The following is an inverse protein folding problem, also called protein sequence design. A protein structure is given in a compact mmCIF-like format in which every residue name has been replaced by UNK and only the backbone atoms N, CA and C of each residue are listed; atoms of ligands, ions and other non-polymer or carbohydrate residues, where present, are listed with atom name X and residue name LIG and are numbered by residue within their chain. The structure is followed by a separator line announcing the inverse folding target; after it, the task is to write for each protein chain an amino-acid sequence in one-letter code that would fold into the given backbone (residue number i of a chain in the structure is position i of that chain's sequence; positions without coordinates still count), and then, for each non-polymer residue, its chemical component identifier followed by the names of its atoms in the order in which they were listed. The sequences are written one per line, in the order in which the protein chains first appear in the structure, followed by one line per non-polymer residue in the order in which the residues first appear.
data_IF_974112685914
#
_entry.id   IF_974112685914
#
_cell.length_a   1.000
_cell.length_b   1.000
_cell.length_c   1.000
_cell.angle_alpha   90.00
_cell.angle_beta   90.00
_cell.angle_gamma   90.00
#
_symmetry.space_group_name_H-M   'P 1'
#
loop_
_entity.id
_entity.type
_entity.pdbx_description
1 polymer ?
#
# COMPACT_ATOMS: atom_id res chain seq x y z
N UNK A 1 -6.40 6.50 -23.73
CA UNK A 1 -6.31 5.31 -22.58
C UNK A 1 -6.99 4.72 -21.01
N UNK A 2 -7.49 3.88 -21.75
CA UNK A 2 -8.74 3.75 -20.98
C UNK A 2 -8.34 3.26 -19.07
N UNK A 3 -9.35 3.23 -18.45
CA UNK A 3 -9.05 3.08 -17.35
C UNK A 3 -8.53 1.27 -16.66
N UNK A 4 -8.18 0.84 -17.73
CA UNK A 4 -8.03 -0.34 -18.03
C UNK A 4 -5.97 -0.03 -17.49
N UNK A 5 -5.58 1.03 -18.20
CA UNK A 5 -3.93 1.16 -18.03
C UNK A 5 -3.65 1.48 -16.65
N UNK A 6 -4.36 2.16 -16.15
CA UNK A 6 -3.62 2.58 -14.58
C UNK A 6 -3.98 1.02 -13.56
N UNK A 7 -5.11 0.40 -14.03
CA UNK A 7 -5.17 -0.88 -13.14
C UNK A 7 -4.37 -1.46 -13.55
N UNK A 8 -3.82 -1.69 -14.85
CA UNK A 8 -2.30 -2.43 -15.33
C UNK A 8 -1.28 -2.50 -14.75
N UNK A 9 -1.16 -1.02 -14.64
CA UNK A 9 0.06 -0.51 -14.10
C UNK A 9 0.23 -0.38 -12.71
N UNK A 10 -0.89 -0.53 -11.79
CA UNK A 10 -0.71 -0.60 -10.24
C UNK A 10 -0.48 -1.88 -10.01
N UNK A 11 -1.24 -3.34 -11.04
CA UNK A 11 -0.88 -4.53 -10.55
C UNK A 11 0.63 -4.86 -11.03
N UNK A 12 1.02 -4.64 -12.27
CA UNK A 12 2.23 -4.63 -12.62
C UNK A 12 3.21 -3.86 -11.07
N UNK A 13 3.25 -2.66 -11.24
CA UNK A 13 4.32 -2.16 -9.90
C UNK A 13 3.93 -2.80 -8.50
N UNK A 14 2.84 -3.02 -8.24
CA UNK A 14 2.29 -3.26 -6.72
C UNK A 14 2.36 -4.86 -6.55
N UNK A 15 1.18 -5.85 -7.82
CA UNK A 15 1.09 -6.92 -7.53
C UNK A 15 1.85 -8.59 -7.22
N UNK A 16 3.19 -7.81 -7.73
CA UNK A 16 4.61 -8.63 -7.94
C UNK A 16 4.96 -9.15 -6.63
N UNK A 17 4.89 -7.93 -5.25
CA UNK A 17 5.57 -7.94 -3.96
C UNK A 17 4.81 -8.97 -3.15
N UNK A 18 5.65 -9.86 -2.66
CA UNK A 18 4.70 -11.02 -1.57
C UNK A 18 5.86 -10.86 -0.38
N UNK A 19 6.79 -10.69 -0.55
CA UNK A 19 7.72 -10.84 0.89
C UNK A 19 6.70 -10.24 2.44
N UNK A 20 6.16 -9.22 2.32
CA UNK A 20 5.05 -8.97 3.71
C UNK A 20 4.03 -9.74 3.64
N UNK A 21 3.39 -10.70 3.19
CA UNK A 21 2.15 -11.10 2.90
C UNK A 21 1.97 -12.58 4.02
N UNK A 22 3.10 -13.04 4.63
CA UNK A 22 3.26 -13.66 5.68
C UNK A 22 3.11 -13.17 6.97
N UNK A 23 3.42 -11.31 7.26
CA UNK A 23 3.49 -10.86 7.83
C UNK A 23 1.75 -10.56 8.29
N UNK A 24 1.20 -9.59 7.08
CA UNK A 24 -0.14 -9.62 7.52
C UNK A 24 -0.94 -10.45 7.69
N UNK A 25 -0.82 -11.87 7.34
CA UNK A 25 -1.29 -12.65 7.71
C UNK A 25 -1.27 -13.07 9.45
N UNK A 26 0.08 -13.28 9.70
CA UNK A 26 0.14 -13.47 11.15
C UNK A 26 -0.43 -12.23 11.93
N UNK A 27 -0.55 -10.73 11.91
CA UNK A 27 -1.24 -10.12 12.10
C UNK A 27 -2.90 -10.02 12.41
N UNK A 28 -3.54 -10.69 10.98
CA UNK A 28 -4.74 -10.59 10.97
C UNK A 28 -5.48 -11.95 12.29
N UNK A 29 -4.41 -13.31 11.59
CA UNK A 29 -4.77 -14.29 12.57
C UNK A 29 -4.64 -14.13 14.04
N UNK A 30 -3.27 -12.93 14.69
CA UNK A 30 -3.59 -12.31 16.00
C UNK A 30 -4.80 -11.84 16.64
N UNK A 31 -4.93 -11.18 15.30
CA UNK A 31 -6.78 -9.82 15.60
C UNK A 31 -7.88 -10.30 16.07
N UNK A 32 -7.98 -11.63 15.23
CA UNK A 32 -9.23 -12.84 15.59
C UNK A 32 -10.75 -12.08 15.01
N UNK A 33 -10.54 -11.12 14.46
CA UNK A 33 -11.67 -10.53 13.63
C UNK A 33 -12.06 -9.33 12.28
N UNK A 34 -12.26 -8.62 11.90
CA UNK A 34 -12.39 -8.15 10.45
C UNK A 34 -10.96 -7.40 10.39
N UNK A 35 -10.74 -6.97 9.35
CA UNK A 35 -9.54 -6.48 9.03
C UNK A 35 -9.94 -5.62 8.44
N UNK A 36 -9.50 -4.18 8.26
CA UNK A 36 -9.34 -2.97 7.49
C UNK A 36 -8.54 -2.70 6.92
N UNK A 37 -8.09 -2.56 5.41
CA UNK A 37 -7.06 -2.66 4.82
C UNK A 37 -6.86 -1.15 4.37
N UNK A 38 -6.49 -0.34 4.62
CA UNK A 38 -6.52 0.89 3.67
C UNK A 38 -5.30 1.28 2.60
N UNK A 39 -5.70 2.05 1.50
CA UNK A 39 -4.93 2.00 0.60
C UNK A 39 -5.07 1.01 -0.19
N UNK A 40 -5.64 -0.23 -0.29
CA UNK A 40 -6.09 -1.38 -0.67
C UNK A 40 -5.67 -1.55 -2.52
N UNK A 41 -5.57 -0.49 -3.06
CA UNK A 41 -5.92 -0.54 -4.45
C UNK A 41 -6.81 -1.92 -5.04
N UNK A 42 -6.15 -2.96 -6.10
CA UNK A 42 -6.24 -3.96 -6.89
C UNK A 42 -6.69 -5.45 -5.57
N UNK A 43 -6.33 -4.66 -4.53
CA UNK A 43 -6.53 -6.08 -3.53
C UNK A 43 -5.02 -7.12 -2.98
N UNK A 44 -4.61 -6.53 -3.61
CA UNK A 44 -2.71 -7.71 -3.44
C UNK A 44 -3.21 -7.78 -1.92
N UNK A 45 -3.20 -7.76 -0.65
CA UNK A 45 -3.29 -8.35 0.88
C UNK A 45 -4.68 -8.54 1.15
N UNK A 46 -5.58 -7.60 0.29
CA UNK A 46 -6.95 -7.64 1.11
C UNK A 46 -7.76 -8.98 0.23
N UNK A 47 -7.21 -9.53 -0.62
CA UNK A 47 -7.85 -10.65 -0.88
C UNK A 47 -6.80 -11.67 -0.59
N UNK A 48 -5.26 -11.53 -0.38
CA UNK A 48 -5.04 -12.88 0.41
C UNK A 48 -5.64 -13.19 1.87
N UNK A 49 -5.98 -12.30 2.93
CA UNK A 49 -6.25 -11.97 4.02
C UNK A 49 -7.73 -12.98 3.78
N UNK A 50 -8.31 -12.36 2.73
CA UNK A 50 -9.50 -13.16 2.66
C UNK A 50 -9.74 -14.59 1.83
N UNK A 51 -8.86 -15.11 1.40
CA UNK A 51 -8.29 -16.39 1.00
C UNK A 51 -7.62 -16.72 2.38
N UNK A 52 -7.03 -16.78 2.96
CA UNK A 52 -7.46 -16.77 4.59
C UNK A 52 -8.23 -17.40 5.14
N UNK A 53 -9.60 -16.68 4.92
CA UNK A 53 -10.78 -16.95 5.58
C UNK A 53 -10.90 -15.87 6.31
N UNK A 54 -10.10 -14.32 6.03
CA UNK A 54 -10.77 -13.18 7.13
C UNK A 54 -11.72 -12.36 6.51
N UNK A 55 -12.84 -11.80 7.33
CA UNK A 55 -13.80 -10.56 6.94
C UNK A 55 -12.70 -9.48 6.65
N UNK A 56 -12.58 -9.06 5.23
CA UNK A 56 -12.12 -7.58 5.07
C UNK A 56 -12.32 -6.86 4.23
N UNK A 57 -12.44 -5.61 4.97
CA UNK A 57 -12.99 -3.92 4.62
C UNK A 57 -11.94 -3.57 3.98
N UNK A 58 -11.94 -3.16 2.52
CA UNK A 58 -10.83 -2.46 1.72
C UNK A 58 -11.52 -1.37 1.07
N UNK A 59 -10.42 -0.41 2.08
CA UNK A 59 -10.66 0.81 1.52
C UNK A 59 -9.31 1.65 0.22
N UNK A 60 -9.72 2.49 -0.50
CA UNK A 60 -9.15 3.23 -1.21
C UNK A 60 -9.71 4.07 -2.05
N UNK A 61 -9.15 5.06 -2.50
CA UNK A 61 -9.59 6.11 -2.87
C UNK A 61 -9.80 6.34 -4.69
N UNK A 62 -9.65 5.23 -4.88
CA UNK A 62 -9.67 5.06 -6.54
C UNK A 62 -10.52 3.73 -7.20
N UNK A 63 -11.92 4.16 -7.42
CA UNK A 63 -13.19 3.26 -7.90
C UNK A 63 -12.81 2.46 -8.88
N UNK A 64 -11.83 2.37 -9.64
CA UNK A 64 -11.09 1.44 -10.51
C UNK A 64 -10.64 0.54 -10.43
N UNK A 65 -9.61 0.66 -9.28
CA UNK A 65 -8.92 -0.17 -8.13
C UNK A 65 -9.73 -1.14 -7.71
N UNK A 66 -10.51 -0.38 -7.06
CA UNK A 66 -11.66 -1.78 -5.90
C UNK A 66 -12.78 -1.76 -7.04
N UNK A 67 -12.96 -1.46 -8.16
CA UNK A 67 -13.72 -2.69 -9.30
C UNK A 67 -13.32 -3.37 -9.49
N UNK A 68 -11.88 -3.32 -9.70
CA UNK A 68 -11.29 -4.54 -9.95
C UNK A 68 -10.66 -5.62 -9.23
N UNK A 69 -10.85 -5.44 -7.49
CA UNK A 69 -10.76 -5.74 -6.70
C UNK A 69 -11.77 -6.24 -6.17
N UNK A 70 -13.09 -5.54 -6.36
CA UNK A 70 -14.38 -6.33 -6.43
C UNK A 70 -15.01 -7.64 -7.26
N UNK A 71 -14.05 -7.36 -8.15
CA UNK A 71 -14.70 -8.45 -9.41
C UNK A 71 -13.98 -9.69 -9.36
N UNK A 72 -12.25 -9.61 -8.64
CA UNK A 72 -11.93 -10.45 -8.19
C UNK A 72 -12.15 -11.47 -6.92
N UNK A 73 -12.74 -10.54 -6.07
CA UNK A 73 -13.37 -10.82 -4.57
C UNK A 73 -14.49 -12.18 -5.09
N UNK A 74 -15.39 -11.29 -5.95
CA UNK A 74 -16.33 -12.14 -6.78
C UNK A 74 -16.18 -13.59 -6.96
N UNK A 75 -15.48 -13.47 -8.12
CA UNK A 75 -14.70 -14.61 -9.25
C UNK A 75 -14.46 -15.55 -8.53
N UNK A 76 -13.36 -15.57 -6.80
CA UNK A 76 -13.59 -16.33 -5.95
C UNK A 76 -13.85 -16.52 -5.07
N UNK A 77 -14.73 -16.12 -4.56
CA UNK A 77 -16.14 -15.99 -3.54
C UNK A 77 -16.45 -15.36 -2.29
N UNK A 78 -14.91 -14.70 -2.57
CA UNK A 78 -14.78 -14.18 -1.12
C UNK A 78 -14.99 -13.35 -0.38
N UNK A 79 -15.13 -13.23 0.76
CA UNK A 79 -15.71 -11.41 1.92
C UNK A 79 -14.99 -10.41 1.81
N UNK A 80 -15.10 -9.99 0.58
CA UNK A 80 -14.15 -8.31 0.88
C UNK A 80 -15.51 -7.34 0.62
N UNK A 81 -15.51 -6.09 1.57
CA UNK A 81 -16.54 -5.03 1.64
C UNK A 81 -15.34 -3.56 1.19
N UNK A 82 -15.51 -3.59 -0.47
CA UNK A 82 -14.97 -2.18 -0.65
C UNK A 82 -15.58 -1.24 -0.37
N UNK A 83 -14.88 0.06 0.43
CA UNK A 83 -14.93 1.27 0.23
C UNK A 83 -14.25 2.48 -0.38
N UNK A 84 -14.72 2.88 -1.22
CA UNK A 84 -14.44 4.00 -2.25
C UNK A 84 -14.35 5.98 -0.97
N UNK A 85 -13.05 5.49 -0.82
CA UNK A 85 -13.07 6.87 0.36
C UNK A 85 -11.43 7.56 0.46
N UNK A 86 -11.44 8.35 0.83
CA UNK A 86 -10.24 9.03 1.14
C UNK A 86 -9.89 8.52 2.92
N UNK A 87 -8.75 7.86 2.99
CA UNK A 87 -8.40 7.40 4.30
C UNK A 87 -8.15 8.50 5.43
N UNK A 88 -7.99 9.55 4.77
CA UNK A 88 -7.50 10.99 5.54
C UNK A 88 -8.87 10.75 5.86
N UNK A 89 -9.92 10.59 5.46
CA UNK A 89 -11.44 11.01 6.03
C UNK A 89 -12.05 9.71 6.45
N UNK A 90 -11.82 8.99 7.28
CA UNK A 90 -12.18 7.50 7.44
C UNK A 90 -12.75 7.92 8.64
N UNK A 91 -14.64 7.49 7.93
CA UNK A 91 -16.12 7.78 8.73
C UNK A 91 -16.73 6.18 8.03
N UNK A 92 -16.20 5.05 9.22
CA UNK A 92 -16.63 3.72 8.82
C UNK A 92 -17.43 3.20 9.95
N UNK A 93 -19.14 2.72 9.68
CA UNK A 93 -19.80 2.13 11.28
C UNK A 93 -18.56 0.65 11.47
N UNK A 94 -18.33 1.33 12.83
CA UNK A 94 -17.75 -0.01 13.67
C UNK A 94 -16.39 0.05 13.99
N UNK A 95 -16.05 -1.11 14.41
CA UNK A 95 -14.19 -0.95 15.13
C UNK A 95 -13.92 -1.98 14.96
N UNK A 96 -12.61 -2.04 14.71
CA UNK A 96 -11.72 -2.81 13.89
C UNK A 96 -10.71 -3.49 14.97
N UNK A 97 -10.07 -4.47 15.19
CA UNK A 97 -9.25 -5.01 16.00
C UNK A 97 -8.19 -4.99 14.81
N UNK A 98 -7.85 -4.73 13.95
CA UNK A 98 -6.84 -4.83 13.14
C UNK A 98 -7.03 -3.61 11.95
N UNK A 99 -6.08 -2.72 11.80
CA UNK A 99 -6.19 -1.73 11.01
C UNK A 99 -4.77 -1.76 10.02
N UNK A 100 -4.73 -1.81 8.89
CA UNK A 100 -3.25 -2.23 8.06
C UNK A 100 -3.46 -1.36 6.82
N UNK A 101 -2.16 -0.46 6.85
CA UNK A 101 -1.21 0.26 5.83
C UNK A 101 -0.28 -0.18 5.14
N UNK A 102 -0.43 -1.12 4.38
CA UNK A 102 1.13 -1.69 3.50
C UNK A 102 1.25 -1.02 2.74
N UNK A 103 2.48 -1.55 2.53
CA UNK A 103 3.35 -0.56 1.62
C UNK A 103 3.32 0.64 1.82
N UNK A 104 3.81 1.94 1.26
CA UNK A 104 4.05 3.06 1.61
C UNK A 104 2.85 3.64 1.86
N UNK A 105 1.82 3.55 1.67
CA UNK A 105 0.28 4.44 2.07
C UNK A 105 0.19 5.97 3.27
N UNK A 106 1.30 5.69 4.51
CA UNK A 106 1.27 6.40 5.14
C UNK A 106 2.17 7.94 4.86
N UNK A 107 3.15 7.13 3.57
CA UNK A 107 4.06 8.30 3.01
C UNK A 107 3.70 8.84 1.59
N UNK A 108 2.50 8.17 1.15
CA UNK A 108 1.85 9.45 0.18
C UNK A 108 0.52 10.02 0.59
N UNK A 109 0.22 10.58 1.81
CA UNK A 109 -0.77 11.21 2.18
C UNK A 109 -0.30 12.98 2.31
N UNK A 110 0.41 13.17 1.88
CA UNK A 110 1.10 14.87 1.88
C UNK A 110 1.45 15.83 3.20
N UNK A 111 2.51 14.77 3.61
CA UNK A 111 3.32 15.23 4.98
C UNK A 111 2.52 15.12 6.51
N UNK A 112 3.10 15.07 7.40
CA UNK A 112 2.63 15.48 8.92
C UNK A 112 0.75 15.37 8.85
N UNK A 113 0.42 16.63 8.24
CA UNK A 113 -1.13 16.97 8.63
C UNK A 113 -1.89 16.08 7.58
N UNK A 114 -1.55 15.32 6.74
CA UNK A 114 -2.15 14.35 6.07
C UNK A 114 -2.40 13.24 6.99
N UNK A 115 -1.34 12.54 7.52
CA UNK A 115 -1.05 11.41 8.52
C UNK A 115 -1.58 11.76 9.51
N UNK A 116 -1.74 12.74 9.70
CA UNK A 116 -2.56 13.12 11.27
C UNK A 116 -3.96 12.92 11.27
N UNK A 117 -4.60 13.25 10.07
CA UNK A 117 -5.91 13.12 9.78
C UNK A 117 -6.64 11.63 9.70
N UNK A 118 -5.26 10.81 8.99
CA UNK A 118 -5.54 9.03 8.97
C UNK A 118 -5.35 8.93 10.40
N UNK A 119 -4.37 8.54 11.26
CA UNK A 119 -4.12 8.53 12.53
C UNK A 119 -5.09 8.56 13.94
N UNK A 120 -5.65 10.30 13.62
CA UNK A 120 -6.98 10.54 14.32
C UNK A 120 -8.44 9.61 13.91
N UNK A 121 -8.39 9.55 12.48
CA UNK A 121 -9.39 8.80 11.86
C UNK A 121 -9.26 6.70 12.67
N UNK A 122 -7.90 6.59 12.09
CA UNK A 122 -7.48 5.25 13.12
C UNK A 122 -8.16 5.02 14.26
N UNK A 123 -7.61 5.81 15.17
CA UNK A 123 -7.77 5.99 16.62
C UNK A 123 -9.44 5.56 17.15
N UNK A 124 -10.45 6.82 16.23
CA UNK A 124 -11.21 6.63 16.31
C UNK A 124 -11.85 4.63 16.17
N UNK A 125 -11.55 4.11 14.86
CA UNK A 125 -11.65 2.77 14.67
C UNK A 125 -11.16 1.68 14.80
N UNK A 126 -9.95 2.12 15.94
CA UNK A 126 -9.38 1.03 16.18
C UNK A 126 -10.50 0.34 17.57
N UNK A 127 -10.67 -0.88 17.86
CA UNK A 127 -11.20 -1.81 18.89
C UNK A 127 -10.79 -1.92 20.06
N UNK A 128 -10.61 -1.62 21.16
CA UNK A 128 -10.68 -2.53 22.50
C UNK A 128 -9.35 -2.82 22.31
N UNK A 129 -7.86 -2.90 22.56
CA UNK A 129 -7.02 -3.70 22.51
C UNK A 129 -6.69 -4.08 21.03
N UNK A 130 -7.42 -2.90 19.78
CA UNK A 130 -7.00 -3.43 18.55
C UNK A 130 -5.37 -2.80 18.51
N UNK A 131 -4.84 -2.88 16.64
CA UNK A 131 -3.94 -2.83 16.64
C UNK A 131 -3.78 -1.95 15.24
N UNK A 132 -2.53 -0.79 14.58
CA UNK A 132 -3.06 -0.51 13.39
C UNK A 132 -1.34 -0.49 13.09
N UNK A 133 -1.14 -0.97 11.84
CA UNK A 133 -0.31 -1.91 11.41
C UNK A 133 0.52 -0.62 9.92
N UNK A 134 1.37 0.15 9.61
CA UNK A 134 1.61 0.65 8.88
C UNK A 134 2.78 0.48 8.93
N UNK A 135 3.33 0.19 7.10
CA UNK A 135 4.41 -0.09 6.28
C UNK A 135 5.28 1.29 6.08
N UNK A 136 6.38 1.33 6.45
CA UNK A 136 7.01 2.69 5.93
C UNK A 136 8.38 1.99 4.75
N UNK A 137 9.10 2.81 4.10
CA UNK A 137 10.48 2.66 3.85
C UNK A 137 11.76 3.78 4.79
N UNK A 138 12.46 3.71 5.06
CA UNK A 138 13.32 4.28 6.28
C UNK A 138 14.47 4.81 5.28
N UNK A 139 14.06 5.84 4.26
CA UNK A 139 15.13 6.38 3.74
C UNK A 139 15.39 5.46 2.15
N UNK A 140 16.19 5.88 0.91
CA UNK A 140 16.70 5.02 -0.30
C UNK A 140 17.61 4.24 0.07
N UNK A 141 17.71 2.84 -0.05
CA UNK A 141 18.74 2.20 0.47
C UNK A 141 20.02 2.58 -0.78
N UNK A 142 21.25 2.93 -0.35
CA UNK A 142 22.40 2.47 -1.14
C UNK A 142 22.46 1.57 -2.48
N UNK A 143 22.69 2.89 -3.57
CA UNK A 143 22.47 1.60 -4.88
C UNK A 143 21.34 1.76 -5.68
N UNK A 144 19.97 2.40 -5.05
CA UNK A 144 19.08 2.74 -5.52
C UNK A 144 18.63 3.63 -6.42
N UNK A 145 19.70 4.74 -5.61
CA UNK A 145 19.89 5.88 -5.93
C UNK A 145 20.91 6.55 -7.38
N UNK A 146 21.11 5.65 -8.58
CA UNK A 146 21.89 5.89 -9.26
C UNK A 146 21.51 4.57 -10.41
N UNK A 147 20.50 5.27 -10.94
CA UNK A 147 20.25 4.52 -12.49
C UNK A 147 19.57 2.93 -12.37
N UNK A 148 18.79 2.67 -13.06
CA UNK A 148 18.86 1.32 -13.08
C UNK A 148 19.13 0.45 -13.84
N UNK A 149 20.26 0.57 -13.99
CA UNK A 149 21.22 -0.40 -15.58
C UNK A 149 20.89 -1.62 -15.44
N UNK A 150 20.60 -2.65 -14.49
CA UNK A 150 20.03 -3.58 -14.66
C UNK A 150 18.94 -4.17 -13.84
N UNK A 151 17.70 -3.17 -13.62
CA UNK A 151 16.21 -3.74 -13.09
C UNK A 151 15.70 -3.95 -14.28
N UNK A 152 15.09 -5.22 -14.51
CA UNK A 152 13.98 -5.64 -15.31
C UNK A 152 12.84 -4.67 -15.14
N UNK A 153 11.90 -4.87 -16.22
CA UNK A 153 10.45 -4.21 -16.14
C UNK A 153 9.83 -5.22 -15.45
N UNK A 154 8.71 -4.25 -14.62
CA UNK A 154 7.58 -4.98 -14.35
C UNK A 154 6.35 -5.26 -15.69
N UNK A 155 6.01 -6.34 -15.80
CA UNK A 155 5.07 -6.82 -17.45
C UNK A 155 3.32 -6.63 -16.86
N UNK A 156 2.74 -6.63 -17.47
CA UNK A 156 1.54 -7.18 -17.72
C UNK A 156 1.22 -7.19 -18.70
N UNK A 157 0.29 -8.37 -19.25
CA UNK A 157 -0.69 -8.22 -20.39
C UNK A 157 -2.50 -8.22 -19.88
N UNK A 158 -2.80 -7.32 -20.48
CA UNK A 158 -4.56 -7.05 -20.70
C UNK A 158 -5.11 -6.91 -21.95
N UNK A 159 -5.94 -7.90 -22.39
CA UNK A 159 -6.64 -7.86 -23.72
C UNK A 159 -5.80 -7.39 -24.78
N UNK A 160 -4.69 -8.22 -25.08
CA UNK A 160 -3.79 -8.09 -26.02
C UNK A 160 -3.22 -6.99 -25.88
N UNK A 161 -3.30 -5.75 -24.52
CA UNK A 161 -2.15 -4.71 -24.26
C UNK A 161 -1.12 -4.86 -23.43
N UNK A 162 0.22 -4.63 -23.82
CA UNK A 162 0.65 -4.99 -23.09
C UNK A 162 1.71 -3.81 -22.32
N UNK A 163 1.72 -3.74 -21.08
CA UNK A 163 2.13 -2.88 -20.15
C UNK A 163 3.29 -2.61 -19.49
N UNK A 164 4.26 -2.26 -19.85
CA UNK A 164 5.64 -2.62 -18.98
C UNK A 164 6.00 -1.09 -17.88
N UNK A 165 6.84 -1.08 -17.00
CA UNK A 165 7.05 -0.77 -16.23
C UNK A 165 8.20 -0.71 -15.58
N UNK A 166 9.35 0.19 -15.92
CA UNK A 166 10.82 0.06 -15.69
C UNK A 166 11.19 1.26 -14.53
N UNK A 167 11.44 0.57 -13.22
CA UNK A 167 12.61 1.71 -12.29
C UNK A 167 13.67 2.38 -13.35
N UNK A 168 13.40 3.48 -13.55
CA UNK A 168 14.19 4.36 -13.62
C UNK A 168 15.21 4.86 -12.21
N UNK A 169 14.89 5.07 -11.57
CA UNK A 169 15.97 5.07 -10.21
C UNK A 169 15.02 5.71 -8.68
N UNK A 170 15.78 5.89 -7.68
CA UNK A 170 15.13 6.71 -6.68
C UNK A 170 15.67 7.61 -5.83
N UNK A 171 15.44 9.17 -5.83
CA UNK A 171 16.56 10.34 -5.41
C UNK A 171 15.72 10.92 -4.04
N UNK A 172 16.33 11.85 -3.29
CA UNK A 172 15.94 12.25 -2.17
C UNK A 172 15.95 13.78 -2.70
N UNK A 173 15.02 14.18 -2.90
CA UNK A 173 14.21 15.69 -3.13
C UNK A 173 13.58 16.76 -2.78
N UNK A 174 13.92 17.98 -1.84
CA UNK A 174 12.72 18.57 -1.21
C UNK A 174 12.34 17.69 -0.17
N UNK A 175 12.68 16.78 0.75
CA UNK A 175 12.06 16.14 1.54
C UNK A 175 11.18 15.26 1.43
N UNK A 176 11.61 14.91 0.24
CA UNK A 176 10.59 13.35 -0.24
C UNK A 176 11.47 12.61 -0.85
N UNK A 177 11.15 11.07 -0.81
CA UNK A 177 11.75 10.03 -1.66
C UNK A 177 10.97 10.21 -2.96
N UNK A 178 11.89 10.57 -4.30
CA UNK A 178 11.12 10.63 -5.60
C UNK A 178 11.33 8.93 -6.28
N UNK A 179 10.86 8.39 -6.59
CA UNK A 179 10.75 7.10 -7.33
C UNK A 179 9.98 7.43 -8.77
N UNK A 180 10.90 6.96 -9.69
CA UNK A 180 10.89 7.06 -11.01
C UNK A 180 10.62 6.07 -11.99
N UNK A 181 9.83 5.91 -12.91
CA UNK A 181 10.10 4.77 -13.10
C UNK A 181 9.08 4.98 -14.98
N UNK A 182 9.75 4.38 -15.77
CA UNK A 182 9.51 4.23 -17.46
C UNK A 182 8.30 3.46 -18.04
N UNK A 183 6.86 4.01 -18.02
CA UNK A 183 5.68 3.54 -18.19
C UNK A 183 5.57 3.44 -19.59
N UNK A 184 5.39 1.86 -20.10
CA UNK A 184 5.55 2.10 -21.58
C UNK A 184 4.29 1.03 -22.18
N UNK A 185 3.32 1.41 -23.29
CA UNK A 185 2.35 0.78 -23.45
C UNK A 185 2.30 0.16 -24.94
N UNK A 186 1.92 -0.95 -25.30
CA UNK A 186 2.22 -1.44 -26.33
C UNK A 186 0.83 -1.94 -26.71
N UNK A 187 -0.01 -1.73 -27.87
CA UNK A 187 -1.27 -2.10 -28.67
C UNK A 187 -0.98 -3.15 -28.90
N UNK A 188 -2.73 -4.05 -28.87
CA UNK A 188 -2.36 -4.97 -29.67
C UNK A 188 -2.00 -5.02 -31.85
N UNK A 189 -2.21 -3.93 -32.18
CA UNK A 189 -1.67 -3.32 -33.22
C UNK A 189 0.11 -3.26 -33.50
N UNK A 190 0.84 -3.10 -32.25
CA UNK A 190 2.11 -2.69 -32.27
C UNK A 190 2.66 -1.91 -31.62
N UNK A 191 1.56 -0.72 -31.63
CA UNK A 191 1.99 1.04 -31.45
C UNK A 191 2.62 1.16 -30.08
N UNK A 192 3.92 1.62 -29.88
CA UNK A 192 4.06 1.99 -28.56
C UNK A 192 3.30 3.12 -27.72
N UNK A 193 3.48 3.88 -27.09
CA UNK A 193 3.24 4.37 -26.01
C UNK A 193 4.04 4.44 -25.12
N UNK A 194 5.27 6.26 -24.05
CA UNK A 194 5.59 6.16 -23.52
C UNK A 194 5.61 6.90 -22.41
N UNK A 195 5.63 7.17 -20.76
CA UNK A 195 5.84 8.28 -20.07
C UNK A 195 6.32 7.73 -19.02
N UNK A 196 7.26 8.71 -18.37
CA UNK A 196 7.74 8.96 -17.35
C UNK A 196 6.56 9.18 -15.78
N UNK A 197 6.47 8.63 -15.37
CA UNK A 197 5.60 8.67 -13.78
C UNK A 197 6.69 8.75 -12.41
N UNK A 198 6.28 9.70 -11.52
CA UNK A 198 6.80 9.71 -10.64
C UNK A 198 6.21 9.77 -9.69
N UNK A 199 6.68 9.01 -8.19
CA UNK A 199 5.65 8.92 -7.22
C UNK A 199 6.77 9.94 -5.85
N UNK A 200 6.01 10.35 -5.37
CA UNK A 200 6.51 11.02 -3.93
C UNK A 200 6.50 11.05 -2.79
N UNK A 201 7.61 9.82 -1.86
CA UNK A 201 7.38 9.82 -0.62
C UNK A 201 7.59 10.42 0.11
N UNK A 202 7.23 11.05 1.11
CA UNK A 202 7.47 11.63 2.26
C UNK A 202 8.43 10.85 3.06
N UNK A 203 9.71 11.73 3.15
CA UNK A 203 10.35 11.13 4.23
C UNK A 203 10.42 11.06 5.61
N UNK A 204 10.02 9.70 6.01
CA UNK A 204 9.46 9.56 7.21
C UNK A 204 10.25 8.03 7.65
N UNK A 205 10.76 8.31 9.01
CA UNK A 205 11.32 7.16 10.07
C UNK A 205 10.49 6.33 11.40
N UNK A 206 10.29 5.43 11.53
CA UNK A 206 9.72 4.49 12.53
C UNK A 206 9.34 5.58 13.47
N UNK A 207 10.62 6.45 14.31
CA UNK A 207 10.21 7.02 15.56
C UNK A 207 9.75 8.29 14.95
N UNK A 208 9.28 9.22 13.86
CA UNK A 208 9.06 10.04 13.55
C UNK A 208 7.48 9.78 13.46
N UNK A 209 7.19 8.52 12.65
CA UNK A 209 5.67 8.22 12.64
C UNK A 209 5.34 7.64 14.33
N UNK A 210 5.55 7.03 14.74
CA UNK A 210 5.53 6.75 16.57
C UNK A 210 4.94 8.32 17.16
N UNK A 211 5.80 9.31 17.39
CA UNK A 211 6.01 10.54 17.90
C UNK A 211 4.46 11.41 16.99
N UNK A 212 4.17 11.17 16.02
CA UNK A 212 2.97 11.59 14.96
C UNK A 212 1.74 10.68 15.63
N UNK A 213 1.93 9.70 15.96
CA UNK A 213 0.84 8.74 16.27
C UNK A 213 0.40 9.23 17.96
N UNK A 214 1.79 9.68 18.86
CA UNK A 214 1.22 9.75 19.93
C UNK A 214 1.02 10.93 20.20
N UNK A 215 1.03 12.04 19.42
CA UNK A 215 0.22 13.31 19.44
C UNK A 215 -1.27 12.93 19.07
N UNK A 216 -1.81 12.01 18.31
CA UNK A 216 -3.43 11.38 18.33
C UNK A 216 -3.81 10.41 19.70
N UNK A 217 -3.01 10.11 20.34
CA UNK A 217 -3.76 9.07 21.36
C UNK A 217 -3.06 7.89 21.07
N UNK A 218 -2.36 7.38 20.14
CA UNK A 218 -1.94 6.02 19.72
C UNK A 218 -0.30 5.85 20.24
N UNK A 219 0.10 4.36 20.85
CA UNK A 219 1.07 4.02 21.37
C UNK A 219 1.86 3.29 20.47
N UNK A 220 3.34 3.70 20.44
CA UNK A 220 4.13 2.45 19.71
C UNK A 220 3.84 0.94 20.62
N UNK A 221 3.79 0.22 19.71
CA UNK A 221 3.50 -1.59 20.61
C UNK A 221 4.95 -2.34 20.08
N UNK A 222 5.25 -2.46 18.68
CA UNK A 222 5.59 -3.12 18.05
C UNK A 222 6.75 -2.32 17.23
N UNK A 223 8.07 -2.90 16.20
CA UNK A 223 8.26 -2.55 14.99
C UNK A 223 8.89 -3.59 14.28
N UNK A 224 8.43 -4.17 13.13
CA UNK A 224 8.72 -5.64 12.28
C UNK A 224 9.37 -5.09 11.52
N UNK A 225 10.44 -5.71 11.44
CA UNK A 225 11.15 -5.66 9.89
C UNK A 225 10.80 -6.65 8.85
N UNK A 226 10.76 -6.24 8.12
CA UNK A 226 10.52 -6.31 6.55
C UNK A 226 11.75 -6.84 5.43
N UNK A 227 12.69 -7.85 5.60
CA UNK A 227 13.73 -7.65 4.78
C UNK A 227 13.67 -7.58 3.55
N UNK A 228 14.92 -6.69 2.75
CA UNK A 228 15.04 -6.02 1.58
C UNK A 228 15.11 -7.46 0.70
N UNK A 229 14.47 -8.09 -0.73
CA UNK A 229 14.14 -8.96 -1.34
C UNK A 229 15.42 -8.30 -2.49
N UNK A 230 15.34 -9.69 -3.69
CA UNK A 230 16.67 -9.61 -4.81
C UNK A 230 15.87 -8.22 -5.57
N UNK A 231 14.40 -8.01 -5.67
CA UNK A 231 13.32 -7.17 -6.61
C UNK A 231 12.93 -5.71 -5.96
N UNK A 232 12.98 -5.74 -4.30
CA UNK A 232 12.39 -5.05 -3.10
C UNK A 232 13.21 -4.48 -2.69
N UNK A 233 12.63 -3.18 -1.51
CA UNK A 233 13.51 -2.87 -0.85
C UNK A 233 12.71 -3.49 0.66
N UNK A 234 13.67 -3.38 1.51
CA UNK A 234 12.55 -3.44 2.79
C UNK A 234 12.25 -2.32 3.30
N UNK A 235 11.15 -2.99 4.12
CA UNK A 235 10.56 -2.38 5.32
C UNK A 235 10.08 -2.51 6.56
N UNK A 236 10.32 -1.33 7.01
CA UNK A 236 9.79 -1.21 8.51
C UNK A 236 8.43 -1.26 8.55
N UNK A 237 7.46 -2.37 9.23
CA UNK A 237 5.96 -1.95 9.63
C UNK A 237 6.06 -1.72 11.52
N UNK A 238 5.13 -0.50 11.57
CA UNK A 238 4.79 0.13 12.95
C UNK A 238 3.63 0.17 13.24
N UNK A 239 3.48 -0.93 14.53
CA UNK A 239 2.19 -1.69 14.69
C UNK A 239 2.27 -0.45 16.30
N UNK A 240 0.78 -0.02 16.00
CA UNK A 240 0.38 1.17 16.84
C UNK A 240 -0.86 0.73 17.86
N UNK A 241 -1.13 0.90 19.02
CA UNK A 241 -2.59 0.83 19.50
C UNK A 241 -2.98 1.92 20.12
N UNK A 242 -4.08 2.17 20.74
CA UNK A 242 -4.49 2.85 21.28
C UNK A 242 -3.65 3.70 22.55
N UNK A 243 -3.43 4.66 22.76
CA UNK A 243 -2.72 4.61 24.35
C UNK A 243 -4.06 4.72 25.75
N UNK A 244 -3.63 3.86 26.63
CA UNK A 244 -4.25 3.10 27.60
C UNK A 244 -4.32 5.09 28.36
#
# INVERSE_FOLDING_TARGET
VSGSAHVAFHDAECGGYRDDLALWRRLAGRAGGPVLDLGCGTGRVALELARAGHHVWALDHDAELLGELAACAAADGLRVETVCADCRELDLVGAFPLIIAPMQLVQLLGGPAGRRRLLDGVRRHLAPGGEFAAAIIEGVPPGVIAGAGDALPDVRERGGWVYSSLPLGAAIAEGAIEVRRLRQVVSPSGELSESVHTDCLDLLDAASLEAEAAGCGLAARERIEVPAGESHVGSTVVVLGRAG
#
